data_IF_501864101746
#
_entry.id   IF_501864101746
#
_cell.length_a   1.000
_cell.length_b   1.000
_cell.length_c   1.000
_cell.angle_alpha   90.00
_cell.angle_beta   90.00
_cell.angle_gamma   90.00
#
_symmetry.space_group_name_H-M   'P 1'
#
loop_
_entity.id
_entity.type
_entity.pdbx_description
1 polymer ?
#
# COMPACT_ATOMS: atom_id res chain seq x y z
N UNK A 1 18.71 1.29 0.64
CA UNK A 1 17.08 0.83 1.13
C UNK A 1 17.00 2.28 1.23
N UNK A 2 16.10 2.41 0.49
CA UNK A 2 15.02 3.60 0.26
C UNK A 2 13.92 3.20 0.87
N UNK A 3 13.46 4.07 1.64
CA UNK A 3 12.00 4.17 2.65
C UNK A 3 11.14 5.19 1.97
N UNK A 4 10.34 4.98 1.01
CA UNK A 4 9.26 6.26 1.40
C UNK A 4 8.10 6.22 0.50
N UNK A 5 7.41 6.32 1.40
CA UNK A 5 5.86 7.00 0.58
C UNK A 5 4.95 8.05 1.87
N UNK A 6 4.90 8.93 0.72
CA UNK A 6 4.61 10.43 1.70
C UNK A 6 3.14 10.79 0.53
N UNK A 7 1.63 10.29 0.66
CA UNK A 7 1.51 11.03 -0.08
C UNK A 7 -0.39 11.43 0.58
N UNK A 8 -0.16 12.81 0.82
CA UNK A 8 -1.68 13.74 1.48
C UNK A 8 -2.47 14.13 0.11
N UNK A 9 -3.83 13.33 0.33
CA UNK A 9 -4.91 14.08 0.07
C UNK A 9 -5.52 15.39 0.90
N UNK A 10 -5.37 16.00 0.27
CA UNK A 10 -6.31 16.55 0.73
C UNK A 10 -6.80 17.44 -0.59
N UNK A 11 -8.56 17.52 -0.70
CA UNK A 11 -9.56 18.79 -1.06
C UNK A 11 -10.04 18.84 0.13
N UNK A 12 -10.49 20.49 0.50
CA UNK A 12 -11.45 21.17 1.25
C UNK A 12 -11.49 22.64 0.62
N UNK A 13 -12.56 22.82 0.56
CA UNK A 13 -12.95 24.10 0.07
C UNK A 13 -13.15 24.95 -1.28
N UNK A 14 -14.12 24.51 -2.04
CA UNK A 14 -14.33 25.44 -3.34
C UNK A 14 -14.10 26.79 -2.56
N UNK A 15 -12.73 27.33 -3.26
CA UNK A 15 -12.48 29.17 -3.39
C UNK A 15 -11.87 29.07 -4.98
N UNK A 16 -12.55 29.85 -5.91
CA UNK A 16 -11.85 29.61 -7.29
C UNK A 16 -10.16 30.50 -6.50
N UNK A 17 -9.41 29.91 -7.25
CA UNK A 17 -8.70 30.57 -8.00
C UNK A 17 -8.26 31.82 -8.56
N UNK A 18 -7.45 32.59 -8.01
CA UNK A 18 -7.13 34.27 -8.87
C UNK A 18 -6.82 33.91 -10.11
N UNK A 19 -6.84 34.46 -10.95
CA UNK A 19 -6.22 34.76 -12.70
C UNK A 19 -4.71 34.57 -12.64
N UNK A 20 -4.15 35.10 -11.60
CA UNK A 20 -2.89 35.37 -11.71
C UNK A 20 -2.25 34.14 -10.86
N UNK A 21 -2.55 33.24 -10.51
CA UNK A 21 -2.35 32.03 -10.02
C UNK A 21 -2.48 30.78 -11.30
N UNK A 22 -2.98 31.05 -11.95
CA UNK A 22 -2.99 30.29 -13.58
C UNK A 22 -2.38 30.56 -14.73
N UNK A 23 -1.47 31.53 -14.63
CA UNK A 23 -0.94 32.61 -15.55
C UNK A 23 0.32 32.01 -14.90
N UNK A 24 0.88 31.54 -13.79
CA UNK A 24 2.15 31.42 -13.00
C UNK A 24 2.06 29.67 -13.04
N UNK A 25 1.29 28.97 -13.38
CA UNK A 25 1.41 27.54 -13.50
C UNK A 25 1.80 27.09 -14.43
N UNK A 26 3.29 26.36 -15.20
CA UNK A 26 3.72 26.05 -15.40
C UNK A 26 3.03 24.35 -15.06
N UNK A 27 2.32 23.72 -15.59
CA UNK A 27 1.46 22.59 -15.52
C UNK A 27 2.05 21.65 -15.06
N UNK A 28 1.49 20.84 -14.05
CA UNK A 28 2.34 20.05 -13.07
C UNK A 28 2.85 18.65 -14.45
N UNK A 29 1.88 18.26 -15.21
CA UNK A 29 2.65 18.08 -16.64
C UNK A 29 3.95 18.29 -17.55
N UNK A 30 4.34 19.17 -16.99
CA UNK A 30 5.58 20.25 -17.84
C UNK A 30 6.53 19.79 -16.60
N UNK A 31 6.45 19.67 -15.43
CA UNK A 31 7.24 19.87 -14.36
C UNK A 31 7.56 18.16 -14.36
N UNK A 32 6.92 17.41 -14.64
CA UNK A 32 7.18 15.89 -15.01
C UNK A 32 7.94 15.19 -15.89
N UNK A 33 8.15 16.46 -16.49
CA UNK A 33 9.47 15.50 -17.45
C UNK A 33 10.59 16.43 -17.77
N UNK A 34 11.29 16.81 -16.61
CA UNK A 34 12.46 17.32 -16.47
C UNK A 34 13.45 16.44 -14.97
N UNK A 35 12.79 15.32 -14.04
CA UNK A 35 13.75 15.48 -13.49
C UNK A 35 13.66 13.52 -13.24
N UNK A 36 15.00 12.94 -13.52
CA UNK A 36 14.96 11.55 -13.59
C UNK A 36 13.81 10.45 -12.65
N UNK A 37 12.78 10.29 -13.81
CA UNK A 37 11.75 9.08 -13.51
C UNK A 37 12.53 7.72 -13.49
N UNK A 38 12.22 7.16 -12.12
CA UNK A 38 12.84 5.93 -12.41
C UNK A 38 11.36 5.14 -13.31
N UNK A 39 11.56 4.28 -14.22
CA UNK A 39 11.35 4.33 -14.73
C UNK A 39 10.56 2.78 -14.38
N UNK A 40 8.35 2.99 -15.03
CA UNK A 40 7.77 2.03 -14.35
C UNK A 40 8.42 0.53 -14.92
N UNK A 41 8.67 0.41 -15.46
CA UNK A 41 9.12 -0.76 -16.39
C UNK A 41 9.79 -1.39 -15.74
N UNK A 42 10.40 -0.99 -14.22
CA UNK A 42 11.87 -1.81 -13.20
C UNK A 42 10.41 -2.71 -12.42
N UNK A 43 9.31 -2.11 -12.67
CA UNK A 43 8.38 -3.26 -11.95
C UNK A 43 7.57 -4.25 -12.26
N UNK A 44 7.53 -4.43 -13.37
CA UNK A 44 7.78 -5.47 -14.50
C UNK A 44 7.86 -6.71 -13.96
N UNK A 45 7.09 -7.38 -13.65
CA UNK A 45 7.41 -9.35 -13.07
C UNK A 45 7.95 -9.51 -11.75
N UNK A 46 7.49 -8.22 -10.99
CA UNK A 46 7.96 -8.25 -9.30
C UNK A 46 7.17 -8.49 -9.01
N UNK A 47 7.27 -9.70 -8.02
CA UNK A 47 6.43 -9.93 -6.77
C UNK A 47 5.89 -8.71 -5.49
N UNK A 48 5.19 -8.11 -5.66
CA UNK A 48 4.43 -6.93 -4.62
C UNK A 48 3.49 -7.55 -3.71
N UNK A 49 3.52 -7.73 -2.27
CA UNK A 49 2.26 -7.82 -1.67
C UNK A 49 1.55 -6.88 -0.87
N UNK A 50 0.73 -6.37 -1.18
CA UNK A 50 0.11 -4.93 -0.53
C UNK A 50 -0.86 -6.11 0.23
N UNK A 51 -0.88 -5.29 1.66
CA UNK A 51 -1.79 -5.17 2.85
C UNK A 51 -2.86 -3.94 2.55
N UNK A 52 -4.06 -4.36 3.24
CA UNK A 52 -5.62 -3.52 2.84
C UNK A 52 -5.68 -3.31 1.47
N UNK A 53 -5.62 -4.29 0.60
CA UNK A 53 -5.84 -4.14 -0.76
C UNK A 53 -7.37 -4.64 -1.35
N UNK A 54 -8.31 -4.62 -0.26
CA UNK A 54 -9.54 -4.54 -0.49
C UNK A 54 -10.57 -3.40 -0.78
N UNK A 55 -9.46 -2.01 -0.27
CA UNK A 55 -10.19 -0.78 -0.89
C UNK A 55 -9.01 0.43 -0.81
N UNK A 56 -9.48 1.64 -1.22
CA UNK A 56 -8.85 2.56 -1.12
C UNK A 56 -8.03 2.63 -1.79
N UNK A 57 -6.69 3.23 -1.50
CA UNK A 57 -5.25 3.47 -1.53
C UNK A 57 -4.87 1.97 -2.17
N UNK A 58 -5.03 0.59 -1.64
CA UNK A 58 -4.32 -0.16 -2.04
C UNK A 58 -5.20 -0.88 -3.16
N UNK A 59 -6.37 -0.59 -2.70
CA UNK A 59 -7.16 -1.44 -4.42
C UNK A 59 -6.58 -0.36 -5.83
N UNK A 60 -6.65 0.76 -5.41
CA UNK A 60 -5.95 1.57 -7.00
C UNK A 60 -4.85 1.24 -7.03
N UNK A 61 -3.98 0.94 -5.72
CA UNK A 61 -1.86 0.27 -6.41
C UNK A 61 -1.98 -0.68 -6.87
N UNK A 62 -3.60 -1.79 -6.39
CA UNK A 62 -3.14 -2.84 -7.12
C UNK A 62 -3.44 -2.70 -8.63
N UNK A 63 -4.43 -2.42 -9.30
CA UNK A 63 -4.76 -1.79 -10.22
C UNK A 63 -3.21 -0.93 -11.30
N UNK A 64 -2.94 -0.06 -10.82
CA UNK A 64 -1.68 0.98 -11.08
C UNK A 64 -0.37 -0.17 -11.00
N UNK A 65 -0.12 -1.22 -10.36
CA UNK A 65 0.83 -1.75 -10.55
C UNK A 65 0.65 -3.04 -11.52
N UNK A 66 -1.15 -3.72 -11.88
CA UNK A 66 -1.16 -4.45 -12.85
C UNK A 66 -0.74 -4.08 -14.27
N UNK A 67 -1.23 -2.34 -14.56
CA UNK A 67 -0.76 -2.01 -15.25
C UNK A 67 0.56 -2.47 -15.76
N UNK A 68 1.60 -2.01 -14.74
CA UNK A 68 2.93 -1.98 -14.86
C UNK A 68 3.60 -3.69 -14.84
N UNK A 69 2.71 -4.69 -15.05
CA UNK A 69 3.03 -5.91 -15.38
C UNK A 69 3.60 -6.88 -14.50
N UNK A 70 3.46 -6.32 -13.36
CA UNK A 70 4.19 -6.62 -11.41
C UNK A 70 3.13 -7.61 -11.17
N UNK A 71 3.26 -8.55 -10.59
CA UNK A 71 2.60 -9.80 -9.91
C UNK A 71 2.42 -9.34 -8.43
N UNK A 72 1.50 -9.78 -8.02
CA UNK A 72 0.21 -9.34 -7.19
C UNK A 72 0.08 -10.20 -5.92
N UNK A 73 0.09 -10.01 -4.67
CA UNK A 73 -0.36 -10.80 -3.63
C UNK A 73 -1.37 -9.58 -2.81
N UNK A 74 -2.35 -9.56 -3.19
CA UNK A 74 -3.91 -9.10 -2.33
C UNK A 74 -3.89 -9.30 -1.15
N UNK A 75 -3.75 -8.69 0.05
CA UNK A 75 -4.27 -8.73 1.52
C UNK A 75 -5.43 -8.01 2.00
N UNK A 76 -6.22 -8.61 2.75
CA UNK A 76 -7.14 -8.00 3.60
C UNK A 76 -8.36 -8.61 4.03
N UNK A 77 -9.46 -8.32 4.71
CA UNK A 77 -10.06 -9.06 5.49
C UNK A 77 -11.26 -9.21 5.06
N UNK A 78 -11.61 -8.69 3.89
CA UNK A 78 -13.13 -8.78 2.89
C UNK A 78 -12.26 -9.37 1.67
N UNK A 79 -12.58 -10.86 1.41
CA UNK A 79 -12.20 -11.74 0.39
C UNK A 79 -13.43 -11.67 -1.05
N UNK A 80 -14.36 -11.29 -0.61
CA UNK A 80 -15.12 -10.75 -1.30
C UNK A 80 -14.55 -9.64 -2.24
N UNK A 81 -14.32 -8.53 -1.79
CA UNK A 81 -13.40 -7.52 -2.20
C UNK A 81 -11.89 -7.31 -2.75
N UNK A 82 -10.81 -8.62 -2.32
CA UNK A 82 -10.17 -8.59 -2.56
C UNK A 82 -10.21 -9.45 -4.04
N UNK A 83 -11.61 -10.30 -4.36
CA UNK A 83 -11.82 -11.22 -5.65
C UNK A 83 -12.45 -10.01 -6.88
N UNK A 84 -12.87 -9.25 -6.33
CA UNK A 84 -13.55 -8.00 -7.16
C UNK A 84 -12.11 -7.14 -7.53
N UNK A 85 -10.96 -7.08 -7.00
CA UNK A 85 -9.95 -6.30 -6.97
C UNK A 85 -9.08 -7.33 -8.26
N UNK A 86 -8.77 -8.53 -7.85
CA UNK A 86 -8.24 -9.64 -8.47
C UNK A 86 -9.14 -9.17 -9.84
N UNK A 87 -10.28 -9.38 -10.33
CA UNK A 87 -11.41 -9.32 -11.53
C UNK A 87 -10.90 -8.21 -11.96
N UNK A 88 -10.63 -7.11 -11.70
CA UNK A 88 -10.30 -5.72 -12.38
C UNK A 88 -8.79 -5.75 -12.36
N UNK A 89 -7.83 -6.25 -11.99
CA UNK A 89 -6.04 -6.76 -12.42
C UNK A 89 -6.16 -7.39 -13.66
N UNK A 90 -7.42 -8.67 -14.27
CA UNK A 90 -7.46 -9.52 -14.39
C UNK A 90 -7.75 -8.67 -16.12
N UNK A 91 -8.85 -7.97 -15.43
CA UNK A 91 -9.41 -6.80 -16.99
C UNK A 91 -8.53 -6.21 -17.56
N UNK A 92 -7.48 -5.38 -16.54
CA UNK A 92 -6.41 -4.60 -17.29
C UNK A 92 -5.16 -5.44 -17.86
N UNK A 93 -4.93 -6.98 -17.07
CA UNK A 93 -4.62 -7.75 -18.69
C UNK A 93 -3.00 -8.66 -17.82
N UNK A 94 -3.21 -8.53 -16.92
CA UNK A 94 -2.62 -9.34 -15.77
C UNK A 94 -2.80 -10.75 -15.87
N UNK A 95 -1.95 -12.26 -16.01
CA UNK A 95 -2.61 -13.39 -15.83
C UNK A 95 -3.05 -13.53 -14.74
N UNK A 96 -3.80 -14.54 -14.74
CA UNK A 96 -4.36 -15.05 -13.09
C UNK A 96 -3.33 -15.71 -12.73
N UNK A 97 -2.53 -15.99 -12.61
CA UNK A 97 -1.28 -17.03 -11.78
C UNK A 97 -0.66 -15.97 -11.56
N UNK A 98 -0.76 -14.58 -11.87
CA UNK A 98 0.06 -13.38 -11.66
C UNK A 98 -0.63 -12.74 -10.38
N UNK A 99 -1.75 -13.32 -10.15
CA UNK A 99 -2.64 -12.36 -8.92
C UNK A 99 -3.22 -13.08 -7.50
N UNK A 100 -2.56 -13.37 -6.65
CA UNK A 100 -2.61 -14.12 -5.33
C UNK A 100 -3.80 -13.98 -4.65
N UNK A 101 -4.74 -13.68 -4.29
CA UNK A 101 -5.76 -13.67 -3.14
C UNK A 101 -5.03 -14.18 -1.64
N UNK A 102 -4.91 -13.91 -0.53
CA UNK A 102 -4.22 -13.72 0.31
C UNK A 102 -5.01 -12.95 1.48
N UNK A 103 -6.67 -13.32 2.11
CA UNK A 103 -7.45 -12.99 2.87
C UNK A 103 -6.72 -13.69 4.38
N UNK A 104 -6.54 -12.23 4.85
CA UNK A 104 -6.27 -12.24 6.44
C UNK A 104 -6.47 -11.19 7.36
N UNK A 105 -7.05 -10.77 8.88
CA UNK A 105 -6.60 -9.86 9.19
C UNK A 105 -5.37 -9.62 9.92
N UNK A 106 -4.76 -8.39 9.18
CA UNK A 106 -3.42 -8.14 10.27
C UNK A 106 -3.46 -8.19 11.35
N UNK A 107 -4.05 -8.04 11.99
CA UNK A 107 -4.38 -8.10 14.00
C UNK A 107 -4.12 -9.56 14.15
N UNK A 108 -4.52 -10.36 13.58
CA UNK A 108 -3.92 -11.72 13.78
C UNK A 108 -2.43 -12.12 13.81
N UNK A 109 -1.72 -12.04 14.48
CA UNK A 109 -0.05 -11.82 14.37
C UNK A 109 0.15 -13.12 14.48
N UNK A 110 -0.38 -14.85 14.92
CA UNK A 110 0.01 -15.51 14.60
C UNK A 110 -0.31 -16.26 13.25
N UNK A 111 -1.04 -15.67 12.76
CA UNK A 111 -1.11 -16.22 11.06
C UNK A 111 0.05 -15.51 9.82
N UNK A 112 0.96 -14.86 10.74
CA UNK A 112 1.60 -13.52 9.31
C UNK A 112 2.69 -14.99 9.07
N UNK A 113 3.30 -16.04 9.82
CA UNK A 113 4.47 -16.34 9.68
C UNK A 113 3.82 -17.74 8.64
N UNK A 114 2.61 -18.11 8.93
CA UNK A 114 2.06 -18.87 7.74
C UNK A 114 1.65 -18.19 6.24
N UNK A 115 1.20 -16.90 6.32
CA UNK A 115 0.77 -16.06 5.20
C UNK A 115 2.23 -16.04 4.23
N UNK A 116 3.48 -15.67 5.08
CA UNK A 116 5.02 -15.28 4.54
C UNK A 116 5.52 -16.69 3.56
N UNK A 117 4.70 -17.94 4.54
CA UNK A 117 4.93 -19.28 4.38
C UNK A 117 4.23 -19.96 2.67
N UNK A 118 3.46 -19.34 2.70
CA UNK A 118 2.01 -19.08 1.65
C UNK A 118 2.76 -18.42 -0.01
N UNK A 119 2.87 -17.46 0.48
CA UNK A 119 3.70 -16.09 -0.55
C UNK A 119 4.90 -17.40 -1.02
N UNK A 120 5.65 -17.36 -0.43
CA UNK A 120 7.04 -18.44 -0.79
C UNK A 120 6.59 -19.28 -1.60
N UNK A 121 5.86 -20.28 -1.40
CA UNK A 121 5.48 -21.43 -1.99
C UNK A 121 4.78 -20.78 -3.40
N UNK A 122 3.75 -19.91 -3.21
CA UNK A 122 2.90 -19.81 -4.95
C UNK A 122 3.88 -18.65 -5.67
N UNK A 123 5.30 -18.27 -5.71
CA UNK A 123 5.89 -16.99 -6.05
C UNK A 123 7.20 -17.47 -6.14
N UNK A 124 8.15 -18.09 -4.72
CA UNK A 124 9.25 -18.89 -4.65
C UNK A 124 9.61 -17.52 -4.44
N UNK A 125 9.72 -16.21 -4.56
CA UNK A 125 9.98 -14.87 -4.01
C UNK A 125 9.22 -13.81 -3.86
N UNK A 126 9.34 -12.98 -3.31
CA UNK A 126 8.77 -11.71 -2.64
C UNK A 126 9.89 -10.38 -2.54
N UNK A 127 10.05 -9.44 -3.87
CA UNK A 127 10.66 -8.33 -4.38
C UNK A 127 10.10 -7.03 -3.18
N UNK A 128 8.67 -6.99 -3.03
CA UNK A 128 8.22 -5.75 -2.15
C UNK A 128 7.30 -6.24 -1.39
N UNK A 129 7.46 -5.45 -0.13
CA UNK A 129 6.32 -5.57 0.83
C UNK A 129 5.53 -4.18 1.08
N UNK A 130 4.46 -4.03 0.50
CA UNK A 130 3.46 -2.67 1.06
C UNK A 130 2.58 -2.69 1.93
N UNK A 131 3.00 -1.99 3.28
CA UNK A 131 2.47 -1.73 4.43
C UNK A 131 2.01 -0.50 4.41
N UNK A 132 0.38 -0.88 3.96
CA UNK A 132 -0.97 -0.08 3.78
C UNK A 132 -2.16 -0.40 4.33
N UNK A 133 -2.09 -1.52 4.53
CA UNK A 133 -3.63 -2.13 6.05
C UNK A 133 -3.39 -1.09 7.22
N UNK A 134 -4.32 -0.32 7.25
CA UNK A 134 -4.19 0.57 8.33
C UNK A 134 -6.01 1.46 8.61
N UNK A 135 -6.47 1.66 10.04
CA UNK A 135 -7.06 2.64 10.22
C UNK A 135 -7.38 4.30 10.37
N UNK A 136 -8.50 4.94 10.23
CA UNK A 136 -8.19 6.42 11.14
C UNK A 136 -9.55 6.23 11.82
N UNK A 137 -9.50 7.03 13.29
CA UNK A 137 -10.55 7.38 13.59
C UNK A 137 -10.52 9.28 13.59
N UNK A 138 -11.88 9.50 13.95
CA UNK A 138 -11.99 10.79 13.88
C UNK A 138 -12.85 10.82 15.54
N UNK A 139 -12.12 11.35 16.28
CA UNK A 139 -12.70 11.80 18.12
C UNK A 139 -12.18 12.53 18.54
N UNK A 140 -12.71 13.61 19.85
CA UNK A 140 -11.84 14.80 20.37
C UNK A 140 -11.24 13.50 21.33
N UNK A 141 -9.79 14.26 21.39
CA UNK A 141 -8.86 13.69 22.13
C UNK A 141 -9.15 13.36 23.65
N UNK A 142 -10.34 14.25 23.69
CA UNK A 142 -10.39 14.52 25.92
C UNK A 142 -11.96 12.88 25.39
N UNK A 143 -12.47 12.43 24.78
CA UNK A 143 -13.60 11.84 24.75
C UNK A 143 -13.04 9.85 24.06
N UNK A 144 -12.26 9.96 23.44
CA UNK A 144 -11.88 8.42 22.76
C UNK A 144 -11.59 7.93 23.77
N UNK A 145 -12.19 6.41 23.54
CA UNK A 145 -11.36 5.60 24.58
C UNK A 145 -10.24 4.62 23.99
N UNK A 146 -9.71 5.03 25.02
CA UNK A 146 -8.31 4.03 25.09
C UNK A 146 -8.38 2.89 24.58
N UNK A 147 -9.19 2.29 24.07
CA UNK A 147 -9.56 0.84 23.66
C UNK A 147 -9.68 1.45 22.12
N UNK A 148 -9.67 2.31 21.62
CA UNK A 148 -9.61 2.97 20.03
C UNK A 148 -8.74 3.34 19.90
N UNK A 149 -7.70 3.79 20.61
CA UNK A 149 -6.44 4.11 20.69
C UNK A 149 -5.51 2.94 20.33
N UNK A 150 -5.87 1.66 21.29
CA UNK A 150 -5.19 0.56 21.35
C UNK A 150 -5.23 -0.35 19.90
N UNK A 151 -6.63 -0.19 19.78
CA UNK A 151 -6.94 -0.95 18.03
C UNK A 151 -6.23 -0.38 17.19
N UNK A 152 -6.00 1.04 17.17
CA UNK A 152 -5.59 1.93 16.14
C UNK A 152 -3.68 1.50 16.34
N UNK A 153 -3.47 1.26 17.25
CA UNK A 153 -1.76 1.05 17.23
C UNK A 153 -1.82 -0.91 16.94
N UNK A 154 -2.73 -1.24 17.26
CA UNK A 154 -2.32 -2.47 17.19
C UNK A 154 -2.54 -2.69 15.43
N UNK A 155 -3.45 -1.88 14.15
CA UNK A 155 -3.40 -2.20 13.01
C UNK A 155 -1.90 -1.22 12.87
N UNK A 156 -2.10 -0.01 12.84
CA UNK A 156 -1.32 0.36 12.02
C UNK A 156 0.35 0.52 11.90
N UNK A 157 0.61 -0.09 13.52
CA UNK A 157 1.86 -0.10 13.96
C UNK A 157 2.58 -1.32 14.41
N UNK A 158 1.51 -2.40 14.93
CA UNK A 158 1.87 -3.83 15.37
C UNK A 158 1.88 -4.73 14.76
N UNK A 159 0.92 -4.80 13.77
CA UNK A 159 0.66 -5.64 13.05
C UNK A 159 2.07 -5.47 11.35
N UNK A 160 1.83 -4.05 11.12
CA UNK A 160 2.87 -3.62 10.18
C UNK A 160 4.11 -4.31 10.69
N UNK A 161 4.79 -3.86 11.99
CA UNK A 161 5.91 -4.39 12.38
C UNK A 161 5.44 -5.91 12.58
N UNK A 162 5.28 -6.59 12.57
CA UNK A 162 5.29 -8.33 12.93
C UNK A 162 5.46 -8.55 11.73
N UNK A 163 4.69 -8.15 10.75
CA UNK A 163 4.69 -8.89 9.21
C UNK A 163 5.99 -8.26 8.69
N UNK A 164 6.16 -7.20 9.23
CA UNK A 164 7.65 -6.76 8.49
C UNK A 164 8.68 -7.57 8.79
N UNK A 165 8.52 -7.67 9.97
CA UNK A 165 10.04 -8.68 11.12
C UNK A 165 9.76 -10.41 10.03
N UNK A 166 8.69 -10.96 9.62
CA UNK A 166 8.22 -12.41 9.24
C UNK A 166 9.05 -12.38 7.79
N UNK A 167 8.65 -11.15 6.90
CA UNK A 167 8.89 -10.79 5.29
C UNK A 167 10.45 -10.82 5.73
N UNK A 168 11.23 -9.77 6.64
CA UNK A 168 12.40 -9.16 6.96
C UNK A 168 13.36 -10.46 6.92
N UNK A 169 13.45 -11.60 7.36
CA UNK A 169 14.35 -13.00 7.74
C UNK A 169 13.75 -13.26 6.13
N UNK A 170 13.04 -13.12 5.46
CA UNK A 170 13.43 -14.05 3.93
C UNK A 170 13.85 -12.86 3.31
N UNK A 171 13.96 -11.20 3.28
CA UNK A 171 14.67 -10.61 2.21
C UNK A 171 16.30 -10.60 2.42
N UNK A 172 16.21 -10.62 4.12
CA UNK A 172 18.44 -11.16 4.28
C UNK A 172 18.65 -12.26 4.15
N UNK A 173 17.73 -12.71 3.77
CA UNK A 173 18.11 -14.45 3.40
C UNK A 173 18.34 -14.48 1.27
N UNK A 174 17.88 -13.79 0.81
CA UNK A 174 17.88 -13.27 -0.62
C UNK A 174 18.54 -12.18 -0.29
N UNK A 175 19.31 -11.28 0.08
CA UNK A 175 20.03 -10.16 -0.14
C UNK A 175 19.20 -9.23 -1.12
N UNK A 176 17.92 -8.94 -1.05
CA UNK A 176 17.18 -8.21 -1.95
C UNK A 176 16.11 -8.22 -1.23
N UNK A 177 14.91 -6.93 -1.36
CA UNK A 177 13.69 -6.75 -1.04
C UNK A 177 13.29 -5.39 -0.37
N UNK A 178 12.40 -4.52 -1.33
CA UNK A 178 11.78 -3.86 -0.50
C UNK A 178 10.96 -3.46 0.84
N UNK A 179 10.91 -2.35 1.88
CA UNK A 179 9.51 -2.34 2.10
C UNK A 179 8.89 -0.79 1.56
N UNK A 180 7.70 -1.05 1.75
CA UNK A 180 7.12 0.23 1.06
C UNK A 180 6.02 0.64 2.49
N UNK A 181 5.82 1.72 3.22
CA UNK A 181 4.91 2.00 4.36
C UNK A 181 4.40 2.93 4.54
N UNK A 182 3.29 2.74 3.53
CA UNK A 182 1.88 3.77 3.89
C UNK A 182 1.55 4.75 4.97
N UNK A 183 2.16 5.98 5.15
CA UNK A 183 2.15 6.65 5.92
C UNK A 183 0.73 8.18 6.46
N UNK A 184 0.65 8.88 6.89
CA UNK A 184 -0.06 10.03 6.45
C UNK A 184 0.51 11.46 6.68
N UNK A 185 0.11 12.74 6.03
CA UNK A 185 0.98 14.22 6.55
C UNK A 185 0.72 14.45 7.57
N UNK A 186 -0.97 14.32 8.34
CA UNK A 186 -1.22 14.32 9.19
C UNK A 186 0.12 13.92 10.64
N UNK A 187 0.77 12.18 10.52
CA UNK A 187 1.44 12.13 10.99
C UNK A 187 2.85 12.89 11.09
N UNK A 188 2.87 14.02 10.44
CA UNK A 188 4.06 14.91 10.54
C UNK A 188 3.46 16.40 11.12
N UNK A 189 2.03 16.81 10.78
CA UNK A 189 1.74 18.00 11.13
C UNK A 189 0.70 18.43 12.24
N UNK A 190 0.52 17.18 13.34
CA UNK A 190 -0.76 17.31 13.97
C UNK A 190 -2.21 17.56 13.37
N UNK A 191 -3.23 16.91 14.10
CA UNK A 191 -4.45 17.24 13.78
C UNK A 191 -5.47 18.01 14.90
#
# INVERSE_FOLDING_TARGET
QKLFVCLAGYRTSQEPLSEEIRSRSSTWEEKRNKKHFYHAEHLRGKVIWITGASSGLGEHLAYELAHHGSKLIISGTSEERLNKVKTKCLEIGLPEDDVFVLPFNMTDFDVHEECVKKVQQKFHKLDVLVNNAGRSQRASFAEIDVKVDKELFEINVFATLNLTRKVLHHFLENHRGHFVVTSSCVGKMGY
#
